data_IF_362436024957
#
_entry.id   IF_362436024957
#
_cell.length_a   1.000
_cell.length_b   1.000
_cell.length_c   1.000
_cell.angle_alpha   90.00
_cell.angle_beta   90.00
_cell.angle_gamma   90.00
#
_symmetry.space_group_name_H-M   'P 1'
#
loop_
_entity.id
_entity.type
_entity.pdbx_description
1 polymer ?
#
# COMPACT_ATOMS: atom_id res chain seq x y z
N UNK A 1 8.74 -0.62 -17.86
CA UNK A 1 9.09 0.45 -16.12
C UNK A 1 9.04 -0.78 -15.06
N UNK A 2 7.97 -1.19 -14.92
CA UNK A 2 7.72 -2.78 -13.61
C UNK A 2 8.31 -3.05 -13.19
N UNK A 3 9.69 -3.76 -13.97
CA UNK A 3 10.60 -4.29 -13.21
C UNK A 3 12.02 -3.08 -12.71
N UNK A 4 12.00 -2.40 -12.77
CA UNK A 4 12.86 -1.16 -12.63
C UNK A 4 13.09 -0.78 -11.36
N UNK A 5 14.46 -0.89 -10.88
CA UNK A 5 14.45 -0.84 -9.48
C UNK A 5 13.83 0.74 -8.96
N UNK A 6 14.99 1.73 -9.65
CA UNK A 6 14.21 2.92 -9.46
C UNK A 6 12.33 3.03 -9.29
N UNK A 7 11.72 2.49 -10.36
CA UNK A 7 10.40 2.67 -10.37
C UNK A 7 9.33 1.56 -8.83
N UNK A 8 10.32 0.95 -8.45
CA UNK A 8 10.12 0.09 -7.02
C UNK A 8 10.26 1.25 -5.84
N UNK A 9 11.20 1.85 -5.89
CA UNK A 9 11.79 2.65 -5.07
C UNK A 9 10.63 3.73 -4.99
N UNK A 10 10.31 4.37 -6.36
CA UNK A 10 9.40 5.61 -6.26
C UNK A 10 7.62 4.99 -5.76
N UNK A 11 8.00 3.82 -5.93
CA UNK A 11 6.27 3.27 -6.01
C UNK A 11 6.42 3.15 -4.06
N UNK A 12 7.20 2.53 -3.73
CA UNK A 12 7.02 2.72 -2.13
C UNK A 12 7.16 3.77 -1.84
N UNK A 13 7.86 4.76 -1.72
CA UNK A 13 8.16 6.38 -1.33
C UNK A 13 6.96 6.94 -1.98
N UNK A 14 5.72 6.66 -2.59
CA UNK A 14 4.61 7.33 -2.82
C UNK A 14 3.71 6.87 -1.90
N UNK A 15 3.55 5.50 -1.06
CA UNK A 15 3.25 4.71 -0.50
C UNK A 15 3.25 5.19 1.34
N UNK A 16 4.70 5.48 1.18
CA UNK A 16 5.05 5.64 2.73
C UNK A 16 5.26 7.35 2.75
N UNK A 17 4.63 7.93 2.02
CA UNK A 17 4.63 9.24 2.14
C UNK A 17 3.20 10.04 2.10
N UNK A 18 2.39 8.98 1.68
CA UNK A 18 0.97 9.74 1.97
C UNK A 18 0.33 9.69 3.05
N UNK A 19 -0.79 10.57 2.97
CA UNK A 19 -2.06 10.32 4.20
C UNK A 19 -2.18 9.22 5.24
N UNK A 20 -2.43 8.35 4.26
CA UNK A 20 -2.65 6.86 4.65
C UNK A 20 -1.43 5.77 5.04
N UNK A 21 0.02 6.45 5.09
CA UNK A 21 1.07 5.86 5.43
C UNK A 21 0.90 4.62 6.28
N UNK A 22 0.02 5.43 7.92
CA UNK A 22 -0.08 4.64 9.17
C UNK A 22 -1.18 3.84 9.16
N UNK A 23 -1.82 3.38 8.27
CA UNK A 23 -3.12 2.79 8.04
C UNK A 23 -2.84 1.74 7.74
N UNK A 24 -3.15 0.56 8.26
CA UNK A 24 -2.38 -1.10 7.68
C UNK A 24 -3.35 -1.53 7.16
N UNK A 25 -3.49 -2.52 6.22
CA UNK A 25 -4.52 -3.08 5.74
C UNK A 25 -4.53 -4.58 6.30
N UNK A 26 -5.34 -5.65 5.71
CA UNK A 26 -5.63 -6.47 6.61
C UNK A 26 -4.43 -7.35 7.34
N UNK A 27 -3.65 -7.43 7.19
CA UNK A 27 -1.93 -7.99 7.46
C UNK A 27 -1.38 -7.69 8.82
N UNK A 28 -2.23 -6.44 8.66
CA UNK A 28 -1.14 -5.77 10.25
C UNK A 28 -0.13 -4.94 10.03
N UNK A 29 0.48 -4.87 8.53
CA UNK A 29 1.89 -4.27 8.75
C UNK A 29 1.94 -3.01 8.06
N UNK A 30 2.95 -2.59 8.37
CA UNK A 30 3.56 -0.90 8.00
C UNK A 30 4.81 -0.55 7.74
N UNK A 31 5.09 0.02 6.40
CA UNK A 31 6.52 0.58 6.26
C UNK A 31 6.94 1.64 7.02
N UNK A 32 7.50 1.82 8.32
CA UNK A 32 7.66 2.75 8.69
C UNK A 32 8.65 3.44 9.38
N UNK A 33 9.99 2.12 9.17
CA UNK A 33 10.94 2.07 9.30
C UNK A 33 12.01 2.00 7.95
N UNK A 34 13.29 3.29 7.95
CA UNK A 34 13.97 2.56 6.37
C UNK A 34 14.35 1.29 5.81
N UNK A 35 14.32 0.55 6.81
CA UNK A 35 14.82 -1.04 6.68
C UNK A 35 13.66 -1.79 5.72
N UNK A 36 12.06 -1.26 6.57
CA UNK A 36 11.02 -2.28 6.28
C UNK A 36 11.12 -1.27 4.69
N UNK A 37 11.00 -0.09 4.68
CA UNK A 37 10.65 0.26 3.46
C UNK A 37 11.95 -0.24 2.21
N UNK A 38 13.04 -0.31 2.27
CA UNK A 38 13.84 -0.98 1.77
C UNK A 38 13.74 -2.41 1.59
N UNK A 39 13.47 -3.25 2.25
CA UNK A 39 12.92 -4.64 2.04
C UNK A 39 12.19 -4.91 1.39
N UNK A 40 10.92 -3.45 1.27
CA UNK A 40 9.64 -3.84 0.79
C UNK A 40 10.07 -3.60 -0.81
N UNK A 41 10.97 -2.31 -1.13
CA UNK A 41 11.28 -2.11 -2.62
C UNK A 41 11.84 -3.17 -3.16
N UNK A 42 12.54 -4.07 -2.28
CA UNK A 42 13.49 -5.35 -3.18
C UNK A 42 12.49 -6.81 -2.73
N UNK A 43 11.62 -6.84 -2.48
CA UNK A 43 10.60 -7.69 -2.22
C UNK A 43 9.38 -7.21 -2.84
N UNK A 44 9.10 -6.04 -3.96
CA UNK A 44 8.01 -5.76 -4.92
C UNK A 44 8.73 -6.49 -5.93
N UNK A 45 7.80 -7.31 -6.50
CA UNK A 45 7.45 -8.19 -7.58
C UNK A 45 6.02 -8.48 -8.01
N UNK A 46 6.05 -8.45 -9.51
CA UNK A 46 4.63 -9.03 -9.73
C UNK A 46 5.13 -10.75 -10.15
N UNK A 47 6.03 -11.67 -9.95
CA UNK A 47 5.97 -12.78 -9.66
C UNK A 47 5.62 -13.08 -9.08
N UNK A 48 4.24 -14.12 -9.34
CA UNK A 48 3.19 -14.87 -8.11
C UNK A 48 2.70 -13.84 -6.54
N UNK A 49 2.87 -12.09 -7.64
CA UNK A 49 2.13 -11.42 -6.89
C UNK A 49 0.32 -11.77 -6.86
N UNK A 50 -0.05 -12.28 -5.51
CA UNK A 50 -1.67 -12.58 -4.98
C UNK A 50 -2.02 -11.18 -4.18
N UNK A 51 -3.33 -10.61 -4.53
CA UNK A 51 -3.67 -9.82 -3.94
C UNK A 51 -4.42 -9.83 -2.13
N UNK A 52 -3.95 -9.35 -1.51
CA UNK A 52 -4.87 -9.47 -0.55
C UNK A 52 -6.21 -9.21 -0.07
N UNK A 53 -7.36 -9.50 0.77
CA UNK A 53 -8.06 -8.78 0.96
C UNK A 53 -8.47 -7.72 1.26
N UNK A 54 -9.14 -6.74 0.80
CA UNK A 54 -9.18 -5.69 1.69
C UNK A 54 -9.68 -5.36 3.09
N UNK A 55 -9.07 -4.38 3.71
CA UNK A 55 -10.01 -4.29 5.37
C UNK A 55 -10.68 -3.08 5.23
N UNK A 56 -11.76 -3.71 5.70
CA UNK A 56 -12.94 -3.05 5.91
C UNK A 56 -13.05 -1.92 7.01
N UNK A 57 -13.16 -0.80 6.78
CA UNK A 57 -13.35 0.04 7.96
C UNK A 57 -14.63 1.88 7.59
N UNK A 58 -15.09 1.89 8.08
CA UNK A 58 -16.22 2.75 8.40
C UNK A 58 -15.96 4.04 8.82
N UNK A 59 -16.28 5.23 7.92
CA UNK A 59 -15.85 6.62 8.42
C UNK A 59 -17.24 7.11 8.13
N UNK A 60 -17.61 7.89 9.55
CA UNK A 60 -19.03 8.86 9.62
C UNK A 60 -19.03 9.46 8.34
N UNK A 61 -20.55 9.58 7.76
CA UNK A 61 -20.72 10.67 6.84
C UNK A 61 -21.19 12.13 8.18
N UNK A 62 -21.89 13.34 7.39
CA UNK A 62 -22.41 14.32 7.81
C UNK A 62 -23.64 14.20 8.03
N UNK A 63 -24.60 13.11 7.04
CA UNK A 63 -25.92 12.79 7.13
C UNK A 63 -26.11 11.43 8.25
N UNK A 64 -25.11 10.76 9.10
CA UNK A 64 -25.48 9.96 10.99
C UNK A 64 -25.15 8.73 9.14
N UNK A 65 -25.13 8.44 8.83
CA UNK A 65 -25.29 7.10 7.69
C UNK A 65 -23.13 6.83 7.96
N UNK A 66 -22.83 5.53 7.93
CA UNK A 66 -21.76 5.21 7.52
C UNK A 66 -20.98 5.21 6.03
N UNK A 67 -19.56 5.59 5.88
CA UNK A 67 -19.19 5.48 4.33
C UNK A 67 -17.96 4.43 4.91
N UNK A 68 -18.64 3.21 3.93
CA UNK A 68 -16.91 1.83 4.01
C UNK A 68 -16.30 2.26 2.73
N UNK A 69 -15.00 1.99 3.46
CA UNK A 69 -13.56 2.37 2.97
C UNK A 69 -12.87 0.93 3.55
N UNK A 70 -12.32 0.50 1.78
CA UNK A 70 -11.37 -1.12 1.84
C UNK A 70 -10.27 -0.70 1.78
N UNK A 71 -9.63 -0.65 2.61
CA UNK A 71 -7.75 -0.60 2.89
C UNK A 71 -7.04 -1.99 2.17
N UNK A 72 -6.06 -1.69 1.30
CA UNK A 72 -5.18 -2.32 0.98
C UNK A 72 -4.11 -2.64 1.73
N UNK A 73 -3.47 -3.86 1.56
CA UNK A 73 -1.93 -3.94 2.56
C UNK A 73 -1.30 -2.86 1.99
N UNK A 74 0.17 -2.49 2.27
CA UNK A 74 1.50 -1.96 2.10
C UNK A 74 1.95 -2.66 1.04
N UNK A 75 1.83 -3.69 0.43
CA UNK A 75 2.37 -3.87 -1.11
C UNK A 75 1.37 -4.40 -1.86
N UNK A 76 0.02 -4.21 -2.07
CA UNK A 76 -1.00 -4.15 -2.53
C UNK A 76 -0.94 -2.65 -2.81
N UNK A 77 -0.67 -1.25 -2.27
CA UNK A 77 -0.51 -0.07 -2.54
C UNK A 77 0.59 0.09 -3.33
N UNK A 78 1.64 -0.62 -2.84
CA UNK A 78 3.14 -0.23 -3.88
C UNK A 78 2.86 -1.31 -4.89
N UNK A 79 2.12 -1.93 -5.10
CA UNK A 79 2.02 -2.74 -6.86
C UNK A 79 1.14 -1.63 -7.15
N UNK A 80 -0.01 -1.37 -6.79
CA UNK A 80 -1.06 -0.16 -7.70
C UNK A 80 -0.05 1.03 -8.23
N UNK A 81 0.94 1.48 -7.47
CA UNK A 81 1.82 2.88 -7.45
C UNK A 81 2.72 2.30 -8.38
N UNK A 82 3.07 1.14 -8.36
CA UNK A 82 4.44 0.74 -9.50
C UNK A 82 3.47 0.62 -11.06
N UNK A 83 2.51 0.27 -11.24
CA UNK A 83 1.52 -0.11 -12.42
C UNK A 83 0.78 1.40 -12.73
N UNK A 84 0.77 2.37 -11.92
CA UNK A 84 0.84 3.65 -12.62
C UNK A 84 2.03 4.40 -12.86
N UNK A 85 2.90 4.54 -12.48
CA UNK A 85 4.39 4.48 -13.39
C UNK A 85 4.49 4.27 -14.83
#
# INVERSE_FOLDING_TARGET
LTHSHYAKLIAVKRVTENQGKRTSGVDKELWDSPATKWRAALALTEKRYKPSPLRRVYIPKPNGKKRPLGIPTMKDRAMQALYLL
#
